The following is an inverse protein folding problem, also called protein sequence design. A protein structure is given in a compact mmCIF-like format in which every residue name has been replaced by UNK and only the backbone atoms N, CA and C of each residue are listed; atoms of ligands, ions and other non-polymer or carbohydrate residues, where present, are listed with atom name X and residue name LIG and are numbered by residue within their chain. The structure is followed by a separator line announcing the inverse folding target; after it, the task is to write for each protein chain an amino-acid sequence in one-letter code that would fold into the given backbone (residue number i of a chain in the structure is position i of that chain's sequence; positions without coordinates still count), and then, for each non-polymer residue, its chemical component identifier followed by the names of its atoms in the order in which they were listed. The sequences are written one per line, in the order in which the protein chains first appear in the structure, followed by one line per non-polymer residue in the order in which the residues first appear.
data_IF_418408772765
#
_entry.id   IF_418408772765
#
_cell.length_a   1.000
_cell.length_b   1.000
_cell.length_c   1.000
_cell.angle_alpha   90.00
_cell.angle_beta   90.00
_cell.angle_gamma   90.00
#
_symmetry.space_group_name_H-M   'P 1'
#
loop_
_entity.id
_entity.type
_entity.pdbx_description
1 polymer ?
#
# COMPACT_ATOMS: atom_id res chain seq x y z
N UNK A 1 22.92 11.53 -14.40
CA UNK A 1 21.96 11.22 -13.80
C UNK A 1 21.93 10.93 -12.21
N UNK A 2 21.40 11.60 -11.21
CA UNK A 2 21.76 11.42 -10.12
C UNK A 2 21.54 9.94 -9.07
N UNK A 3 22.69 9.72 -8.63
CA UNK A 3 22.91 8.35 -7.70
C UNK A 3 21.46 8.00 -7.30
N UNK A 4 20.32 6.77 -7.26
CA UNK A 4 19.23 6.54 -5.87
C UNK A 4 19.90 6.61 -4.93
N UNK A 5 19.34 7.24 -4.04
CA UNK A 5 20.03 7.33 -2.42
C UNK A 5 19.01 6.26 -1.84
N UNK A 6 19.17 5.15 -1.22
CA UNK A 6 18.09 4.83 -0.32
C UNK A 6 18.07 5.53 1.16
N UNK A 7 17.03 6.31 0.90
CA UNK A 7 16.41 6.95 2.76
C UNK A 7 16.05 6.97 3.57
N UNK A 8 16.90 6.68 4.89
CA UNK A 8 15.39 6.06 5.88
C UNK A 8 14.22 6.78 5.63
N UNK A 9 13.31 6.08 5.96
CA UNK A 9 11.53 6.15 5.35
C UNK A 9 10.95 5.37 6.43
N UNK A 10 9.29 5.76 6.84
CA UNK A 10 8.71 5.12 7.81
C UNK A 10 7.20 5.19 7.37
N UNK A 11 6.71 3.81 7.35
CA UNK A 11 5.10 3.79 6.77
C UNK A 11 4.45 2.83 7.88
N UNK A 12 3.29 2.78 8.21
CA UNK A 12 2.85 1.70 8.75
C UNK A 12 3.15 -0.19 8.34
N UNK A 13 2.99 0.05 6.88
CA UNK A 13 3.19 -1.28 6.37
C UNK A 13 4.54 -1.83 6.85
N UNK A 14 5.60 -0.65 6.54
CA UNK A 14 6.99 -0.84 6.97
C UNK A 14 7.38 -1.07 8.66
N UNK A 15 6.42 -0.31 9.52
CA UNK A 15 6.77 -0.93 11.01
C UNK A 15 5.99 -2.02 10.99
N UNK A 16 4.78 -2.68 10.51
CA UNK A 16 4.41 -3.83 11.06
C UNK A 16 4.98 -5.05 10.29
N UNK A 17 5.99 -4.66 8.90
CA UNK A 17 6.68 -5.82 8.68
C UNK A 17 7.90 -6.04 9.07
N UNK A 18 8.74 -5.05 10.29
CA UNK A 18 9.68 -5.04 10.88
C UNK A 18 9.52 -5.54 12.11
N UNK A 19 7.73 -5.28 12.91
CA UNK A 19 7.47 -5.66 14.31
C UNK A 19 7.25 -7.21 13.87
N UNK A 20 6.36 -7.87 12.79
CA UNK A 20 6.22 -9.24 12.57
C UNK A 20 7.63 -10.24 12.57
N UNK A 21 9.01 -9.65 11.32
CA UNK A 21 9.60 -9.82 10.96
C UNK A 21 10.89 -9.32 10.66
N UNK A 22 12.30 -9.19 11.58
CA UNK A 22 12.86 -8.03 11.63
C UNK A 22 13.62 -8.72 9.83
N UNK A 23 13.77 -9.70 9.97
CA UNK A 23 14.48 -9.83 8.37
C UNK A 23 13.36 -9.70 7.16
N UNK A 24 12.18 -9.87 7.18
CA UNK A 24 11.50 -9.14 6.36
C UNK A 24 11.42 -7.82 5.95
N UNK A 25 11.81 -6.59 6.66
CA UNK A 25 12.31 -5.82 6.67
C UNK A 25 13.66 -5.17 6.03
N UNK A 26 14.57 -6.08 6.30
CA UNK A 26 16.11 -5.97 5.95
C UNK A 26 15.38 -6.43 4.46
N UNK A 27 14.78 -7.79 3.64
CA UNK A 27 14.90 -7.96 2.44
C UNK A 27 14.02 -6.62 1.27
N UNK A 28 12.96 -6.10 2.35
CA UNK A 28 12.28 -5.39 1.57
C UNK A 28 12.87 -4.19 1.54
N UNK A 29 13.79 -3.24 2.10
CA UNK A 29 14.30 -2.08 2.25
C UNK A 29 15.87 -2.16 1.85
N UNK A 30 16.73 -2.98 1.99
CA UNK A 30 18.29 -2.77 1.92
C UNK A 30 18.43 -3.70 1.18
N UNK A 31 18.15 -5.30 0.93
CA UNK A 31 18.38 -5.99 0.50
C UNK A 31 18.20 -5.82 -1.24
N UNK A 32 16.86 -5.39 -1.18
CA UNK A 32 16.49 -5.80 -2.96
C UNK A 32 16.97 -4.38 -3.16
N UNK A 33 17.83 -3.31 -2.25
CA UNK A 33 18.20 -2.04 -3.04
C UNK A 33 19.49 -2.48 -4.27
N UNK A 34 19.48 -1.98 -4.84
CA UNK A 34 20.34 -1.99 -6.56
C UNK A 34 20.24 -3.10 -7.04
N UNK A 35 18.65 -3.86 -6.77
CA UNK A 35 19.05 -5.64 -7.51
C UNK A 35 18.55 -5.13 -8.86
N UNK A 36 18.29 -3.75 -9.58
CA UNK A 36 17.79 -3.48 -10.72
C UNK A 36 19.74 -3.81 -11.56
N UNK A 37 20.44 -3.14 -10.90
CA UNK A 37 21.45 -3.35 -11.65
C UNK A 37 22.14 -4.74 -12.11
N UNK A 38 23.10 -3.95 -13.22
CA UNK A 38 23.60 -5.50 -13.69
C UNK A 38 24.19 -6.30 -13.29
N UNK A 39 24.84 -5.47 -12.56
CA UNK A 39 25.82 -6.60 -11.60
C UNK A 39 25.51 -6.46 -10.47
N UNK A 40 24.50 -6.72 -9.70
CA UNK A 40 23.64 -6.63 -8.83
C UNK A 40 24.15 -8.47 -8.33
N UNK A 41 24.54 -8.33 -7.10
CA UNK A 41 24.39 -10.30 -6.78
C UNK A 41 23.27 -11.05 -7.27
N UNK A 42 23.02 -11.93 -7.15
CA UNK A 42 21.85 -13.09 -6.96
C UNK A 42 21.00 -13.03 -6.10
N UNK A 43 21.07 -13.13 -5.06
CA UNK A 43 20.57 -12.61 -3.70
C UNK A 43 20.09 -10.77 -4.07
N UNK A 44 20.27 -9.87 -4.27
CA UNK A 44 19.84 -8.36 -4.40
C UNK A 44 18.39 -8.67 -5.43
N UNK A 45 18.88 -9.05 -6.29
CA UNK A 45 18.24 -9.31 -7.93
C UNK A 45 16.55 -10.59 -7.09
N UNK A 46 17.21 -11.25 -6.15
CA UNK A 46 16.25 -11.93 -6.14
C UNK A 46 15.26 -11.58 -4.78
N UNK A 47 16.01 -10.71 -3.89
CA UNK A 47 15.18 -9.71 -2.80
C UNK A 47 14.14 -8.41 -3.37
N UNK A 48 14.51 -7.92 -4.96
CA UNK A 48 14.32 -6.73 -5.59
C UNK A 48 13.08 -7.46 -6.82
N UNK A 49 13.24 -8.40 -6.92
CA UNK A 49 12.42 -9.51 -7.56
C UNK A 49 10.79 -9.74 -6.53
N UNK A 50 11.21 -10.67 -5.32
CA UNK A 50 9.82 -10.80 -4.58
C UNK A 50 9.41 -9.43 -4.15
N UNK A 51 9.98 -8.35 -3.67
CA UNK A 51 9.55 -7.19 -3.15
C UNK A 51 8.90 -6.14 -4.38
N UNK A 52 8.87 -7.08 -5.38
CA UNK A 52 8.36 -6.28 -6.55
C UNK A 52 6.67 -7.37 -7.09
N UNK A 53 6.51 -8.48 -5.91
CA UNK A 53 5.14 -9.10 -6.28
C UNK A 53 3.96 -8.73 -5.88
N UNK A 54 3.37 -9.01 -5.94
CA UNK A 54 1.90 -8.31 -5.71
C UNK A 54 0.80 -9.54 -5.46
N UNK A 55 -0.20 -9.42 -4.83
CA UNK A 55 -1.44 -10.67 -4.31
C UNK A 55 -2.56 -9.98 -5.13
N UNK A 56 -3.01 -11.57 -5.23
CA UNK A 56 -4.36 -10.94 -6.40
C UNK A 56 -5.96 -9.99 -5.94
N UNK A 57 -5.84 -9.75 -4.14
CA UNK A 57 -6.37 -9.52 -3.28
C UNK A 57 -5.90 -7.46 -3.52
N UNK A 58 -4.94 -7.54 -3.16
CA UNK A 58 -3.76 -6.18 -3.65
C UNK A 58 -4.61 -5.56 -5.08
N UNK A 59 -4.36 -6.53 -6.21
CA UNK A 59 -4.73 -5.94 -7.48
C UNK A 59 -6.41 -5.70 -8.13
N UNK A 60 -7.20 -6.58 -6.90
CA UNK A 60 -8.80 -6.36 -6.96
C UNK A 60 -8.38 -4.77 -6.29
N UNK A 61 -7.70 -4.74 -5.09
CA UNK A 61 -8.17 -3.12 -4.62
C UNK A 61 -7.60 -2.05 -5.44
N UNK A 62 -6.83 -2.30 -6.52
CA UNK A 62 -5.74 -1.28 -7.09
C UNK A 62 -6.92 -0.74 -8.47
N UNK A 63 -8.17 -2.52 -8.91
CA UNK A 63 -8.78 -2.19 -9.87
C UNK A 63 -10.37 -1.31 -9.61
N UNK A 64 -10.39 -1.73 -8.16
CA UNK A 64 -11.62 -1.38 -7.86
C UNK A 64 -11.62 0.02 -7.57
N UNK A 65 -10.40 0.89 -6.81
CA UNK A 65 -10.18 2.28 -6.86
C UNK A 65 -9.79 2.78 -8.34
N UNK A 66 -9.15 2.24 -9.04
CA UNK A 66 -8.93 2.93 -10.29
C UNK A 66 -10.22 2.93 -11.54
N UNK A 67 -11.30 1.94 -10.81
CA UNK A 67 -12.43 2.15 -11.81
C UNK A 67 -13.18 3.60 -10.81
N UNK A 68 -13.51 3.03 -9.51
CA UNK A 68 -14.30 4.39 -8.85
C UNK A 68 -13.79 5.90 -8.59
N UNK A 69 -12.20 5.89 -9.01
CA UNK A 69 -11.81 7.06 -9.46
C UNK A 69 -12.09 7.60 -10.64
N UNK A 70 -12.48 6.81 -11.73
CA UNK A 70 -12.54 7.24 -12.88
C UNK A 70 -14.27 7.28 -13.06
N UNK A 71 -14.84 7.11 -12.11
CA UNK A 71 -16.41 6.79 -12.43
C UNK A 71 -16.70 8.67 -11.69
N UNK A 72 -15.98 8.96 -10.29
CA UNK A 72 -15.84 10.00 -10.04
C UNK A 72 -15.72 11.07 -10.94
N UNK A 73 -13.95 11.45 -11.79
CA UNK A 73 -13.92 11.61 -12.72
C UNK A 73 -15.14 12.06 -13.53
N UNK A 74 -15.77 11.02 -14.29
CA UNK A 74 -16.56 11.22 -15.16
C UNK A 74 -17.89 12.14 -14.56
N UNK A 75 -18.06 11.90 -13.11
CA UNK A 75 -19.43 12.60 -12.53
C UNK A 75 -19.11 14.29 -12.69
N UNK A 76 -17.96 14.32 -12.26
CA UNK A 76 -17.19 15.69 -12.21
C UNK A 76 -17.78 16.56 -13.77
N UNK A 77 -17.37 15.70 -14.55
CA UNK A 77 -17.43 16.29 -15.99
C UNK A 77 -18.79 16.13 -16.05
N UNK A 78 -19.93 15.85 -15.45
CA UNK A 78 -21.18 16.03 -15.87
C UNK A 78 -21.85 14.44 -16.80
N UNK A 79 -21.31 13.93 -16.61
CA UNK A 79 -21.42 12.11 -17.07
C UNK A 79 -21.93 11.20 -16.22
N UNK A 80 -23.04 10.97 -16.22
CA UNK A 80 -23.17 9.67 -15.50
C UNK A 80 -22.83 8.03 -15.90
N UNK A 81 -22.53 7.41 -14.92
CA UNK A 81 -21.48 6.05 -15.17
C UNK A 81 -22.37 4.81 -14.95
N UNK A 82 -22.40 3.58 -15.89
CA UNK A 82 -22.99 2.62 -15.18
C UNK A 82 -21.73 1.85 -14.55
N UNK A 83 -22.21 1.09 -13.85
CA UNK A 83 -21.28 -0.46 -13.20
C UNK A 83 -20.72 -0.84 -14.02
N UNK A 84 -21.50 -1.14 -15.29
CA UNK A 84 -20.94 -2.11 -16.37
C UNK A 84 -19.92 -1.41 -17.29
N UNK A 85 -20.45 0.30 -17.02
CA UNK A 85 -19.17 0.84 -17.90
C UNK A 85 -17.46 1.28 -17.42
N UNK A 86 -17.74 1.18 -15.94
CA UNK A 86 -16.46 1.35 -14.94
C UNK A 86 -16.03 -0.31 -15.31
N UNK A 87 -16.82 -0.60 -15.26
CA UNK A 87 -16.15 -2.23 -15.19
C UNK A 87 -15.58 -2.60 -16.59
N UNK A 88 -16.53 -2.79 -17.52
CA UNK A 88 -15.20 -2.41 -19.02
C UNK A 88 -14.48 -1.80 -19.13
N UNK A 89 -14.21 -0.40 -18.76
CA UNK A 89 -13.34 0.52 -19.40
C UNK A 89 -12.42 0.65 -18.92
N UNK A 90 -12.19 0.08 -17.28
CA UNK A 90 -11.32 0.43 -16.23
C UNK A 90 -10.78 -0.90 -15.47
N UNK A 91 -11.52 -1.51 -14.75
CA UNK A 91 -11.22 -2.65 -14.26
C UNK A 91 -10.65 -3.63 -15.05
N UNK A 92 -11.37 -4.11 -15.67
CA UNK A 92 -11.06 -5.62 -16.27
C UNK A 92 -10.16 -5.66 -17.37
N UNK A 93 -9.98 -4.44 -18.31
CA UNK A 93 -8.79 -4.34 -18.74
C UNK A 93 -7.42 -4.10 -18.06
N UNK A 94 -7.24 -3.26 -16.79
CA UNK A 94 -6.70 -3.45 -15.88
C UNK A 94 -6.14 -4.76 -15.72
N UNK A 95 -7.44 -5.69 -14.98
CA UNK A 95 -7.24 -6.90 -14.44
C UNK A 95 -6.74 -7.90 -15.73
N UNK A 96 -6.97 -8.07 -16.28
CA UNK A 96 -6.59 -8.78 -18.09
C UNK A 96 -5.22 -8.37 -18.12
N UNK A 97 -4.64 -7.37 -18.02
CA UNK A 97 -3.51 -7.22 -18.04
C UNK A 97 -2.61 -7.73 -17.39
N UNK A 98 -2.58 -7.20 -16.13
CA UNK A 98 -1.62 -7.56 -14.85
C UNK A 98 -1.95 -9.38 -14.53
N UNK A 99 -3.05 -9.76 -14.46
CA UNK A 99 -3.08 -11.20 -14.94
C UNK A 99 -2.33 -11.74 -15.53
N UNK A 100 -2.33 -11.34 -17.06
CA UNK A 100 -1.57 -11.72 -18.06
C UNK A 100 -0.40 -11.39 -18.17
N UNK A 101 0.55 -10.26 -17.61
CA UNK A 101 1.65 -10.15 -17.33
C UNK A 101 2.23 -11.44 -16.57
N UNK A 102 1.73 -11.81 -14.91
CA UNK A 102 2.37 -12.69 -14.38
C UNK A 102 2.16 -14.10 -15.02
N UNK A 103 1.53 -14.57 -15.99
CA UNK A 103 1.20 -15.60 -16.59
C UNK A 103 2.40 -15.47 -17.17
N UNK A 104 3.07 -14.76 -18.06
CA UNK A 104 3.95 -14.31 -19.40
C UNK A 104 5.17 -14.43 -18.65
N UNK A 105 5.36 -14.21 -17.48
CA UNK A 105 6.64 -14.32 -16.65
C UNK A 105 7.89 -13.13 -17.31
N UNK A 106 7.39 -12.18 -17.81
CA UNK A 106 8.21 -11.16 -17.71
C UNK A 106 8.89 -10.02 -16.65
N UNK A 107 8.30 -10.12 -16.07
CA UNK A 107 8.82 -10.15 -14.23
C UNK A 107 9.97 -10.55 -14.17
N UNK A 108 10.17 -11.57 -14.48
CA UNK A 108 11.64 -11.87 -14.45
C UNK A 108 12.84 -11.25 -14.73
N UNK A 109 12.83 -10.51 -15.96
CA UNK A 109 13.58 -9.52 -16.31
C UNK A 109 13.36 -7.85 -16.08
N UNK A 110 12.54 -7.86 -16.01
CA UNK A 110 11.75 -6.72 -15.11
C UNK A 110 10.58 -6.80 -14.63
N UNK A 111 10.92 -6.79 -13.15
CA UNK A 111 9.86 -6.87 -11.79
C UNK A 111 9.16 -5.33 -11.38
N UNK A 112 9.61 -4.67 -11.94
CA UNK A 112 9.14 -3.13 -11.46
C UNK A 112 7.96 -2.60 -12.84
N UNK A 113 8.02 -3.31 -13.90
CA UNK A 113 7.59 -3.18 -15.27
C UNK A 113 6.01 -3.69 -14.98
N UNK A 114 6.43 -5.17 -15.32
CA UNK A 114 5.18 -6.19 -15.11
C UNK A 114 4.74 -6.56 -13.92
N UNK A 115 3.35 -6.85 -13.44
CA UNK A 115 2.99 -7.79 -12.74
C UNK A 115 3.36 -9.10 -12.47
N UNK A 116 3.78 -9.48 -11.27
CA UNK A 116 4.49 -10.95 -10.75
C UNK A 116 3.05 -11.03 -9.52
N UNK A 117 1.94 -11.94 -9.74
CA UNK A 117 1.79 -12.24 -8.53
C UNK A 117 2.13 -13.41 -7.81
N UNK A 118 2.06 -13.24 -6.38
CA UNK A 118 2.44 -14.40 -5.58
C UNK A 118 2.04 -15.89 -5.93
N UNK A 119 0.70 -15.77 -6.20
CA UNK A 119 0.00 -17.09 -6.61
C UNK A 119 1.06 -17.71 -7.58
N UNK A 120 0.83 -17.17 -8.54
CA UNK A 120 1.46 -17.35 -10.18
C UNK A 120 3.11 -17.93 -9.39
N UNK A 121 4.05 -17.07 -8.95
CA UNK A 121 5.09 -17.35 -8.47
C UNK A 121 5.76 -18.77 -7.74
N UNK A 122 4.92 -18.61 -6.74
CA UNK A 122 5.09 -20.25 -5.78
C UNK A 122 4.22 -21.40 -6.66
N UNK A 123 3.50 -21.18 -7.79
CA UNK A 123 2.44 -21.60 -8.27
C UNK A 123 1.30 -22.10 -7.55
N UNK A 124 0.81 -21.76 -6.78
CA UNK A 124 -0.63 -22.04 -5.62
C UNK A 124 -1.82 -22.10 -6.52
N UNK A 125 -1.69 -21.44 -7.59
CA UNK A 125 -2.82 -21.33 -8.56
C UNK A 125 -2.92 -21.23 -9.92
N UNK A 126 -3.57 -22.66 -10.24
CA UNK A 126 -3.85 -22.99 -11.94
C UNK A 126 -5.47 -23.79 -11.85
N UNK A 127 -5.75 -24.01 -13.38
CA UNK A 127 -7.25 -24.74 -13.67
C UNK A 127 -7.92 -24.05 -13.26
N UNK A 128 -8.92 -25.38 -12.35
CA UNK A 128 -10.41 -24.10 -12.10
C UNK A 128 -10.31 -23.32 -10.73
N UNK A 129 -9.30 -23.62 -10.17
CA UNK A 129 -9.18 -22.81 -9.16
C UNK A 129 -8.60 -21.14 -9.32
N UNK A 130 -7.91 -21.09 -10.61
CA UNK A 130 -7.79 -20.05 -11.27
C UNK A 130 -8.93 -19.29 -11.68
N UNK A 131 -9.67 -20.02 -11.93
CA UNK A 131 -10.73 -19.12 -12.87
C UNK A 131 -12.16 -19.05 -11.89
N UNK A 132 -11.93 -19.43 -11.10
CA UNK A 132 -12.81 -19.66 -9.66
C UNK A 132 -12.68 -17.67 -8.80
N UNK A 133 -11.20 -17.84 -8.49
CA UNK A 133 -10.66 -16.69 -8.02
C UNK A 133 -10.92 -15.75 -9.18
N UNK A 134 -10.69 -15.81 -10.37
CA UNK A 134 -10.96 -14.36 -10.87
C UNK A 134 -12.71 -14.28 -11.03
N UNK A 135 -13.50 -14.90 -11.05
CA UNK A 135 -15.13 -14.90 -10.97
C UNK A 135 -14.76 -14.18 -9.87
N UNK A 136 -14.65 -14.43 -8.32
CA UNK A 136 -14.66 -14.03 -6.95
C UNK A 136 -14.65 -12.49 -7.29
N UNK A 137 -12.96 -12.05 -7.54
CA UNK A 137 -12.67 -11.30 -7.88
C UNK A 137 -13.23 -9.97 -8.53
N UNK A 138 -13.63 -10.50 -10.26
CA UNK A 138 -14.54 -9.70 -10.75
C UNK A 138 -15.85 -9.21 -10.03
N UNK A 139 -16.45 -10.17 -9.56
CA UNK A 139 -17.82 -9.98 -8.82
C UNK A 139 -17.74 -8.59 -7.36
N UNK A 140 -16.55 -9.00 -6.98
CA UNK A 140 -16.24 -8.16 -5.76
C UNK A 140 -16.07 -6.88 -6.54
N UNK A 141 -15.10 -6.68 -7.15
CA UNK A 141 -15.15 -5.19 -7.91
C UNK A 141 -16.40 -4.37 -8.55
N UNK A 142 -17.10 -5.81 -9.18
CA UNK A 142 -18.43 -4.98 -9.13
C UNK A 142 -19.04 -4.66 -8.34
N UNK A 143 -19.34 -5.14 -7.25
CA UNK A 143 -19.83 -4.60 -6.23
C UNK A 143 -19.23 -3.43 -5.61
N UNK A 144 -18.20 -3.50 -5.42
CA UNK A 144 -17.52 -2.35 -4.93
C UNK A 144 -18.03 -1.02 -5.62
N UNK A 145 -17.82 -1.19 -7.02
CA UNK A 145 -18.31 -0.27 -7.93
C UNK A 145 -19.52 0.82 -8.03
N UNK A 146 -20.37 -0.36 -7.43
CA UNK A 146 -21.87 -0.29 -7.65
C UNK A 146 -21.76 0.65 -6.68
N UNK A 147 -21.62 -0.30 -5.20
CA UNK A 147 -21.74 0.28 -3.78
C UNK A 147 -21.01 1.89 -3.58
N UNK A 148 -20.06 2.11 -4.54
CA UNK A 148 -19.60 3.52 -4.59
C UNK A 148 -20.09 4.40 -5.47
N UNK A 149 -20.82 4.17 -6.39
CA UNK A 149 -22.05 4.62 -7.12
C UNK A 149 -22.89 5.29 -6.48
N UNK A 150 -23.84 4.55 -5.69
CA UNK A 150 -25.65 4.27 -4.67
C UNK A 150 -25.01 4.62 -3.51
N UNK A 151 -23.65 5.12 -3.08
CA UNK A 151 -23.69 5.23 -1.34
C UNK A 151 -22.56 6.55 -1.06
N UNK A 152 -21.49 6.10 -2.31
CA UNK A 152 -20.51 7.40 -1.71
C UNK A 152 -20.33 8.27 -3.05
N UNK A 153 -20.95 8.24 -3.37
CA UNK A 153 -21.21 9.71 -4.57
C UNK A 153 -22.10 10.06 -4.38
N UNK A 154 -22.91 9.34 -3.89
CA UNK A 154 -23.89 10.80 -3.38
C UNK A 154 -23.51 12.14 -2.48
N UNK A 155 -22.69 11.29 -1.96
CA UNK A 155 -22.16 12.23 -0.59
C UNK A 155 -21.02 13.05 -1.08
N UNK A 156 -19.92 12.84 -1.86
CA UNK A 156 -18.82 13.35 -2.25
C UNK A 156 -18.56 13.90 -3.62
N UNK A 157 -20.04 13.76 -4.87
CA UNK A 157 -19.60 14.01 -6.03
C UNK A 157 -20.32 15.42 -6.40
N UNK A 158 -20.07 16.26 -5.54
CA UNK A 158 -20.31 17.54 -5.37
C UNK A 158 -19.06 18.53 -5.02
N UNK A 159 -17.95 17.53 -4.46
CA UNK A 159 -16.61 17.99 -4.81
C UNK A 159 -16.07 18.07 -5.53
N UNK A 160 -15.47 20.11 -5.98
CA UNK A 160 -15.06 20.37 -7.12
C UNK A 160 -13.45 19.70 -7.31
N UNK A 161 -12.67 19.27 -8.41
CA UNK A 161 -11.47 19.33 -8.76
C UNK A 161 -10.34 20.12 -7.72
N UNK A 162 -10.77 21.44 -7.63
CA UNK A 162 -9.73 22.45 -7.19
C UNK A 162 -10.11 22.35 -5.63
N UNK A 163 -10.81 21.67 -4.61
CA UNK A 163 -10.72 21.53 -3.78
C UNK A 163 -10.28 20.16 -3.49
N UNK A 164 -10.05 19.31 -4.26
CA UNK A 164 -9.47 17.62 -3.56
C UNK A 164 -7.65 18.08 -3.29
N UNK A 165 -7.11 17.55 -2.50
CA UNK A 165 -5.98 17.46 -2.56
C UNK A 165 -4.93 16.64 -3.41
N UNK A 166 -4.35 17.04 -4.25
CA UNK A 166 -3.51 16.22 -5.20
C UNK A 166 -2.39 15.64 -4.28
N UNK A 167 -2.83 14.08 -4.44
CA UNK A 167 -1.64 12.76 -3.79
C UNK A 167 -1.27 12.17 -4.80
N UNK A 168 0.19 12.42 -4.78
CA UNK A 168 1.49 11.98 -5.22
C UNK A 168 1.71 10.01 -5.31
N UNK A 169 1.00 9.39 -6.60
CA UNK A 169 0.83 7.93 -6.89
C UNK A 169 2.14 7.23 -7.30
N UNK A 170 2.53 5.78 -7.15
CA UNK A 170 3.84 5.78 -8.33
C UNK A 170 3.90 6.17 -9.69
N UNK A 171 2.67 6.34 -9.96
CA UNK A 171 2.38 6.93 -11.51
C UNK A 171 2.79 8.03 -12.21
N UNK A 172 2.69 9.37 -11.28
CA UNK A 172 2.99 10.67 -11.22
C UNK A 172 4.72 10.77 -11.37
N UNK A 173 5.39 10.08 -11.12
CA UNK A 173 6.72 10.43 -11.01
C UNK A 173 7.33 11.15 -10.33
N UNK A 174 8.50 10.98 -9.86
CA UNK A 174 8.96 11.90 -8.31
C UNK A 174 8.70 11.35 -7.61
N UNK A 175 8.93 11.13 -6.08
CA UNK A 175 8.84 10.99 -4.90
C UNK A 175 7.10 10.52 -4.85
N UNK A 176 6.72 9.71 -4.27
CA UNK A 176 5.12 9.15 -3.56
C UNK A 176 5.06 9.99 -2.35
N UNK A 177 3.84 10.22 -2.36
CA UNK A 177 3.06 10.90 -0.76
C UNK A 177 3.57 10.66 -0.05
N UNK A 178 4.22 12.05 1.05
CA UNK A 178 4.74 11.93 2.15
C UNK A 178 4.92 12.89 2.53
N UNK A 179 5.47 13.14 4.07
CA UNK A 179 5.68 14.48 5.17
C UNK A 179 6.80 14.38 5.44
N UNK A 180 7.49 15.00 6.31
CA UNK A 180 8.35 14.66 7.00
C UNK A 180 8.00 15.76 8.71
N UNK A 181 8.33 14.38 9.02
CA UNK A 181 7.81 14.46 11.02
C UNK A 181 9.04 14.11 11.35
N UNK A 182 9.49 14.83 12.31
CA UNK A 182 10.91 15.03 13.48
C UNK A 182 12.27 14.54 12.62
N UNK A 183 12.34 15.18 11.04
CA UNK A 183 13.52 15.01 10.81
C UNK A 183 13.15 13.68 9.81
N UNK A 184 12.15 12.52 9.77
CA UNK A 184 12.06 11.56 9.25
C UNK A 184 11.50 11.50 8.07
N UNK A 185 11.25 10.68 7.00
CA UNK A 185 10.05 10.69 5.60
C UNK A 185 9.38 9.79 6.13
N UNK A 186 7.92 10.15 6.09
CA UNK A 186 6.96 9.15 6.29
C UNK A 186 5.98 8.92 5.01
N UNK A 187 5.97 8.34 4.94
CA UNK A 187 4.93 7.43 3.84
C UNK A 187 3.46 7.14 4.44
N UNK A 188 3.00 8.10 4.18
CA UNK A 188 1.36 8.49 4.22
C UNK A 188 0.60 8.41 3.06
N UNK A 189 -0.02 7.81 2.28
CA UNK A 189 -0.59 7.77 1.22
C UNK A 189 -2.22 7.76 0.97
N UNK A 190 -3.02 8.71 1.66
CA UNK A 190 -4.75 8.63 1.75
C UNK A 190 -4.89 8.47 0.34
N UNK A 191 -5.86 7.34 -0.08
CA UNK A 191 -6.63 7.14 -0.98
C UNK A 191 -7.63 8.74 -1.90
N UNK A 192 -8.21 9.16 -0.90
CA UNK A 192 -8.83 10.36 -1.92
C UNK A 192 -8.97 11.39 -0.66
N UNK A 193 -8.87 12.38 -0.71
CA UNK A 193 -9.11 13.77 0.26
C UNK A 193 -9.16 15.06 -0.54
N UNK A 194 -9.82 15.67 0.36
CA UNK A 194 -10.42 17.04 -0.04
C UNK A 194 -10.59 18.21 0.96
N UNK A 195 -10.53 19.40 0.58
CA UNK A 195 -11.19 20.57 1.93
C UNK A 195 -12.47 21.34 1.09
N UNK A 196 -13.21 21.43 2.17
CA UNK A 196 -14.46 22.58 1.92
C UNK A 196 -13.90 23.57 3.09
N UNK A 197 -14.13 24.65 2.60
CA UNK A 197 -14.00 25.84 3.82
C UNK A 197 -12.80 25.07 4.45
N UNK A 198 -12.61 24.95 5.67
CA UNK A 198 -11.65 24.78 6.55
C UNK A 198 -11.38 23.12 7.34
N UNK A 199 -12.67 22.49 6.55
CA UNK A 199 -12.88 20.98 6.98
C UNK A 199 -12.16 20.43 5.73
N UNK A 200 -11.21 19.29 6.56
CA UNK A 200 -10.30 18.52 5.24
C UNK A 200 -11.29 16.96 5.64
N UNK A 201 -11.08 16.12 4.30
CA UNK A 201 -12.20 15.15 4.33
C UNK A 201 -10.87 14.01 3.74
N UNK A 202 -11.08 12.96 4.25
CA UNK A 202 -9.94 12.45 4.01
C UNK A 202 -10.76 10.79 4.10
N UNK A 203 -11.07 9.91 2.66
CA UNK A 203 -11.62 8.78 2.38
C UNK A 203 -10.36 7.83 2.22
N UNK A 204 -10.59 6.47 2.89
CA UNK A 204 -9.84 5.33 3.17
C UNK A 204 -10.23 4.09 2.37
N UNK A 205 -10.42 4.07 0.60
CA UNK A 205 -11.51 2.77 0.19
C UNK A 205 -10.66 1.13 0.65
N UNK A 206 -11.78 0.88 0.60
CA UNK A 206 -11.32 -0.69 1.30
C UNK A 206 -12.53 -1.67 0.45
N UNK A 207 -11.81 -2.61 -0.35
CA UNK A 207 -12.57 -3.42 -1.36
C UNK A 207 -12.34 -4.75 -0.95
N UNK A 208 -12.12 -5.10 0.27
CA UNK A 208 -12.06 -6.53 1.32
C UNK A 208 -12.56 -6.48 2.34
N UNK A 209 -12.98 -7.70 2.98
CA UNK A 209 -13.98 -7.80 4.34
C UNK A 209 -13.01 -6.90 5.03
N UNK A 210 -14.27 -6.21 6.01
CA UNK A 210 -13.77 -5.69 7.34
C UNK A 210 -13.13 -6.19 8.61
N UNK A 211 -12.17 -5.29 8.65
CA UNK A 211 -10.99 -5.43 9.74
C UNK A 211 -11.14 -4.13 10.86
N UNK A 212 -11.87 -4.12 12.01
CA UNK A 212 -11.92 -2.73 13.03
C UNK A 212 -10.73 -2.60 13.36
N UNK A 213 -9.94 -3.17 14.31
CA UNK A 213 -8.84 -2.85 15.00
C UNK A 213 -8.09 -1.91 14.69
N UNK A 214 -7.40 -2.35 12.97
CA UNK A 214 -6.19 -1.51 12.96
C UNK A 214 -6.59 0.14 12.05
N UNK A 215 -7.59 -0.05 11.91
CA UNK A 215 -7.72 1.52 10.98
C UNK A 215 -7.82 2.15 11.51
N UNK A 216 -7.86 2.55 13.25
CA UNK A 216 -8.12 3.70 13.97
C UNK A 216 -5.99 4.46 13.69
N UNK A 217 -5.30 3.26 13.84
CA UNK A 217 -3.90 4.02 14.19
C UNK A 217 -3.71 4.54 12.83
N UNK A 218 -3.84 3.62 11.63
CA UNK A 218 -3.56 4.03 9.98
C UNK A 218 -4.24 5.45 9.72
N UNK A 219 -5.55 5.62 10.23
CA UNK A 219 -6.20 7.03 10.06
C UNK A 219 -5.53 8.29 10.48
N UNK A 220 -4.84 8.14 11.89
CA UNK A 220 -4.40 9.08 12.85
C UNK A 220 -3.30 9.61 12.35
N UNK A 221 -2.56 8.49 11.44
CA UNK A 221 -1.54 9.44 10.55
C UNK A 221 -1.63 10.12 9.34
N UNK A 222 -3.05 9.18 8.44
CA UNK A 222 -3.71 10.44 7.76
C UNK A 222 -4.02 12.12 8.13
N UNK A 223 -4.51 12.08 9.63
CA UNK A 223 -4.63 13.09 10.31
C UNK A 223 -3.09 13.96 10.53
N UNK A 224 -2.35 13.59 10.98
CA UNK A 224 -1.53 13.67 11.29
C UNK A 224 -0.47 14.46 9.76
N UNK A 225 -0.45 13.74 8.65
CA UNK A 225 -0.53 14.34 7.35
C UNK A 225 -1.13 15.81 6.69
N UNK A 226 -2.14 15.79 7.40
CA UNK A 226 -3.21 16.59 6.87
C UNK A 226 -2.85 17.65 7.88
N UNK A 227 -2.27 17.45 9.17
CA UNK A 227 -1.96 18.50 10.02
C UNK A 227 -0.28 19.21 9.75
N UNK A 228 0.39 18.61 9.04
CA UNK A 228 1.89 18.63 8.63
C UNK A 228 1.86 19.38 7.34
N UNK A 229 1.22 18.98 6.57
CA UNK A 229 1.59 18.97 4.86
C UNK A 229 0.64 20.40 4.59
N UNK A 230 -0.36 20.30 5.23
CA UNK A 230 -1.20 21.57 4.74
C UNK A 230 -2.31 21.87 6.06
N UNK A 231 -1.42 22.11 7.75
CA UNK A 231 -1.80 23.19 8.31
C UNK A 231 -3.44 22.85 8.68
N UNK A 232 -3.82 21.85 8.88
CA UNK A 232 -5.08 21.94 9.03
C UNK A 232 -5.15 20.85 10.80
N UNK A 233 -6.50 21.94 11.13
CA UNK A 233 -6.66 22.03 12.81
C UNK A 233 -7.20 20.13 12.97
N UNK A 234 -6.98 19.74 14.02
CA UNK A 234 -7.31 18.18 14.44
C UNK A 234 -8.84 17.96 14.37
N UNK A 235 -9.59 18.94 15.11
CA UNK A 235 -11.19 19.32 15.19
C UNK A 235 -11.73 19.30 13.61
N UNK A 236 -10.77 19.63 12.48
CA UNK A 236 -11.74 20.20 11.23
C UNK A 236 -10.85 18.80 10.08
N UNK A 237 -10.28 17.92 10.77
CA UNK A 237 -10.37 16.18 9.59
C UNK A 237 -10.96 15.60 10.56
N UNK A 238 -12.05 15.13 9.21
CA UNK A 238 -12.89 13.47 9.35
C UNK A 238 -12.09 12.92 8.20
N UNK A 239 -12.36 11.21 8.34
CA UNK A 239 -11.81 10.63 7.88
C UNK A 239 -13.01 9.51 7.88
N UNK A 240 -12.69 8.83 6.76
CA UNK A 240 -13.91 7.87 6.68
C UNK A 240 -12.76 6.53 5.83
N UNK A 241 -13.43 5.29 6.72
CA UNK A 241 -13.21 4.32 5.83
C UNK A 241 -14.60 3.97 5.44
N UNK A 242 -14.47 3.26 3.52
CA UNK A 242 -15.65 3.29 3.28
C UNK A 242 -15.31 1.11 2.38
N UNK A 243 -15.64 0.86 3.25
CA UNK A 243 -15.80 -0.51 2.62
C UNK A 243 -16.63 -1.17 1.72
N UNK A 244 -16.23 -0.57 0.34
CA UNK A 244 -16.94 -0.41 -0.97
C UNK A 244 -17.58 -2.08 -1.24
N UNK A 245 -17.02 -3.07 -0.88
CA UNK A 245 -17.76 -4.38 -0.80
C UNK A 245 -19.15 -4.53 -0.26
N UNK A 246 -19.18 -3.88 1.27
CA UNK A 246 -20.34 -4.50 2.65
C UNK A 246 -21.02 -3.06 1.92
N UNK A 247 -20.54 -2.00 1.25
CA UNK A 247 -21.67 -0.63 0.75
C UNK A 247 -21.64 -0.02 2.45
N UNK A 248 -20.51 -0.27 3.40
CA UNK A 248 -20.31 0.45 4.66
C UNK A 248 -19.99 1.74 4.67
N UNK A 249 -19.51 2.41 5.27
CA UNK A 249 -19.01 3.82 5.67
C UNK A 249 -18.89 3.35 7.25
N UNK A 250 -17.59 3.74 7.73
CA UNK A 250 -16.92 4.19 8.70
C UNK A 250 -16.98 5.47 9.47
N UNK A 251 -17.42 6.41 9.62
CA UNK A 251 -16.96 7.78 10.09
C UNK A 251 -15.91 7.69 11.40
N UNK A 252 -14.15 8.76 11.23
CA UNK A 252 -13.76 9.03 12.51
C UNK A 252 -13.64 10.09 12.79
N UNK A 253 -13.21 11.12 13.84
CA UNK A 253 -12.24 11.61 14.30
C UNK A 253 -11.46 11.04 15.37
N UNK A 254 -10.19 11.95 15.13
CA UNK A 254 -9.12 11.99 16.01
C UNK A 254 -8.99 12.56 16.98
N UNK A 255 -8.85 12.02 18.18
CA UNK A 255 -8.71 12.46 19.57
C UNK A 255 -7.51 13.44 19.60
N UNK A 256 -7.32 14.33 20.21
CA UNK A 256 -5.74 14.56 20.91
C UNK A 256 -4.90 13.53 21.43
N UNK A 257 -5.61 12.71 22.49
CA UNK A 257 -4.90 11.82 22.63
C UNK A 257 -4.84 10.65 21.88
N UNK A 258 -5.10 10.66 20.91
CA UNK A 258 -4.99 8.89 20.33
C UNK A 258 -3.85 9.62 18.88
N UNK A 259 -4.01 10.63 18.82
CA UNK A 259 -3.23 10.98 17.64
C UNK A 259 -1.37 11.51 18.53
N UNK A 260 -1.56 11.50 20.39
CA UNK A 260 -0.06 11.79 20.66
C UNK A 260 0.09 10.45 21.03
N UNK A 261 -0.78 9.26 20.87
CA UNK A 261 -0.80 7.90 21.23
C UNK A 261 0.21 7.23 19.29
N UNK A 262 -0.54 7.77 18.52
CA UNK A 262 0.40 7.75 17.02
C UNK A 262 1.84 8.06 17.12
N UNK A 263 1.74 9.40 17.84
CA UNK A 263 2.76 9.82 17.25
C UNK A 263 4.27 8.96 18.09
N UNK A 264 3.89 8.48 19.43
CA UNK A 264 4.66 8.11 20.68
C UNK A 264 4.89 6.56 19.68
N UNK A 265 4.03 5.86 19.45
CA UNK A 265 4.29 4.42 18.57
C UNK A 265 5.27 4.87 16.96
N UNK A 266 5.24 5.41 16.24
CA UNK A 266 5.69 6.01 15.33
C UNK A 266 7.35 6.35 15.69
N UNK A 267 7.43 7.05 17.02
CA UNK A 267 8.50 7.47 17.16
C UNK A 267 9.67 6.19 17.77
N UNK A 268 8.73 5.87 18.97
CA UNK A 268 9.12 4.20 19.50
C UNK A 268 9.71 3.20 17.92
N UNK A 269 8.87 3.02 17.09
CA UNK A 269 9.37 2.38 15.79
C UNK A 269 10.53 2.82 15.22
N UNK A 270 10.31 4.11 14.83
CA UNK A 270 11.37 4.63 14.21
C UNK A 270 12.80 4.94 15.34
N UNK A 271 12.38 4.74 16.12
CA UNK A 271 13.58 4.12 17.40
C UNK A 271 13.93 2.79 17.01
N UNK A 272 13.90 2.25 17.38
CA UNK A 272 14.16 0.58 17.39
C UNK A 272 14.05 0.07 15.44
N UNK A 273 14.11 0.72 14.65
CA UNK A 273 14.37 0.62 13.15
C UNK A 273 15.58 1.23 13.19
N UNK A 274 15.91 2.47 14.00
CA UNK A 274 17.55 2.97 13.70
C UNK A 274 18.32 2.17 14.54
N UNK A 275 18.45 1.31 15.13
CA UNK A 275 18.98 0.73 15.92
C UNK A 275 19.78 -0.67 14.91
N UNK A 276 19.17 -0.55 14.27
CA UNK A 276 19.09 -1.89 12.65
C UNK A 276 20.58 -1.19 11.88
N UNK A 277 21.00 0.36 11.85
CA UNK A 277 21.50 0.91 11.08
C UNK A 277 22.77 1.01 11.77
N UNK A 278 24.10 0.89 11.19
CA UNK A 278 25.66 1.14 11.65
C UNK A 278 25.86 2.50 12.62
N UNK A 279 25.87 2.74 13.05
CA UNK A 279 26.31 3.59 13.89
C UNK A 279 24.61 4.47 14.60
N UNK A 280 23.55 3.88 14.00
CA UNK A 280 22.55 4.45 14.20
C UNK A 280 22.07 5.49 13.44
N UNK A 281 22.71 5.51 12.41
CA UNK A 281 22.94 6.97 11.46
C UNK A 281 21.67 6.47 10.31
N UNK A 282 20.65 7.34 10.42
CA UNK A 282 19.44 7.94 9.50
C UNK A 282 19.94 8.09 8.15
N UNK A 283 21.14 9.43 8.47
CA UNK A 283 21.14 9.84 7.33
C UNK A 283 21.93 9.22 6.45
N UNK A 284 22.98 8.10 6.68
CA UNK A 284 23.76 7.21 5.77
C UNK A 284 22.66 6.01 5.16
N UNK A 285 21.71 5.73 6.04
CA UNK A 285 21.08 4.59 6.12
C UNK A 285 21.00 3.43 5.56
N UNK A 286 22.39 2.99 6.13
CA UNK A 286 23.23 1.52 6.17
C UNK A 286 22.71 1.11 6.85
N UNK A 287 22.43 -0.75 6.71
CA UNK A 287 21.82 -1.47 7.49
C UNK A 287 23.20 -1.88 8.32
N UNK A 288 22.97 -2.80 9.43
CA UNK A 288 23.57 -4.15 10.24
C UNK A 288 23.52 -4.96 9.16
N UNK A 289 24.87 -6.12 9.52
CA UNK A 289 24.75 -7.16 8.90
C UNK A 289 23.63 -7.98 8.63
N UNK A 290 23.15 -8.90 7.83
CA UNK A 290 21.80 -9.68 7.93
C UNK A 290 21.51 -10.42 8.78
N UNK A 291 22.59 -10.62 9.14
CA UNK A 291 23.11 -11.86 10.53
C UNK A 291 22.07 -11.18 11.94
N UNK A 292 22.14 -10.17 11.98
CA UNK A 292 21.36 -8.83 12.61
C UNK A 292 20.31 -8.92 12.95
N UNK A 293 19.68 -9.28 11.57
CA UNK A 293 17.68 -8.89 11.69
C UNK A 293 17.83 -10.45 11.82
N UNK A 294 16.95 -10.45 12.51
CA UNK A 294 16.07 -12.10 13.06
C UNK A 294 15.03 -12.33 12.13
N UNK A 295 14.92 -13.59 12.13
CA UNK A 295 13.81 -14.75 11.29
C UNK A 295 12.65 -14.04 12.83
N UNK A 296 11.38 -14.29 12.18
CA UNK A 296 10.36 -14.20 13.09
C UNK A 296 10.40 -15.57 13.52
N UNK A 297 9.44 -15.27 15.09
CA UNK A 297 9.81 -16.24 16.11
C UNK A 297 7.97 -17.30 16.01
N UNK A 298 7.00 -16.40 14.72
CA UNK A 298 6.18 -17.17 14.63
C UNK A 298 6.20 -17.54 13.04
N UNK A 299 6.06 -18.92 12.80
CA UNK A 299 5.67 -19.69 11.24
C UNK A 299 4.71 -19.24 10.48
N UNK A 300 3.72 -18.62 11.04
CA UNK A 300 2.78 -18.61 10.48
C UNK A 300 3.05 -16.95 9.62
N UNK A 301 4.07 -16.55 9.80
CA UNK A 301 4.30 -15.35 9.32
C UNK A 301 5.15 -15.49 8.35
N UNK A 302 5.65 -16.80 7.78
CA UNK A 302 6.13 -17.44 6.79
C UNK A 302 5.38 -17.54 5.55
N UNK A 303 4.39 -18.26 5.88
CA UNK A 303 3.47 -19.02 4.79
C UNK A 303 2.66 -18.47 3.54
N UNK A 304 3.08 -16.84 3.88
CA UNK A 304 2.05 -16.09 3.03
C UNK A 304 3.26 -14.94 2.74
N UNK A 305 4.88 -15.04 3.25
CA UNK A 305 5.68 -13.92 3.05
C UNK A 305 6.35 -14.23 1.64
N UNK A 306 6.38 -13.11 0.79
CA UNK A 306 7.22 -13.17 -0.21
C UNK A 306 8.81 -13.30 -0.50
N UNK A 307 9.40 -13.22 0.71
CA UNK A 307 10.76 -13.79 0.73
C UNK A 307 11.14 -15.03 1.65
N UNK A 308 10.07 -15.88 1.15
CA UNK A 308 10.33 -17.28 1.97
C UNK A 308 11.65 -17.87 1.47
N UNK A 309 11.50 -17.83 0.24
CA UNK A 309 12.71 -18.67 -0.64
C UNK A 309 14.28 -17.90 0.03
N UNK A 310 14.09 -16.64 0.24
CA UNK A 310 15.38 -15.97 0.96
C UNK A 310 15.57 -16.86 2.44
N UNK A 311 14.59 -16.86 2.70
CA UNK A 311 15.43 -17.74 4.38
C UNK A 311 14.67 -18.82 4.71
N UNK A 312 14.33 -20.02 3.56
CA UNK A 312 14.30 -21.16 3.56
C UNK A 312 15.50 -21.90 4.01
N UNK A 313 16.58 -21.54 3.49
CA UNK A 313 17.51 -22.17 3.83
C UNK A 313 18.42 -22.14 4.85
N UNK A 314 17.87 -20.67 5.76
CA UNK A 314 17.98 -20.63 7.22
C UNK A 314 16.63 -21.86 8.26
N UNK A 315 15.91 -21.61 7.93
CA UNK A 315 14.99 -22.50 8.10
C UNK A 315 15.01 -23.23 8.50
N UNK A 316 14.64 -24.60 7.56
CA UNK A 316 15.77 -25.77 7.33
C UNK A 316 16.61 -26.36 8.35
N UNK A 317 17.50 -25.51 7.99
CA UNK A 317 18.68 -25.95 9.39
C UNK A 317 18.50 -25.81 11.14
N UNK A 318 17.34 -24.80 11.41
CA UNK A 318 16.96 -24.76 12.43
C UNK A 318 15.69 -25.85 12.78
N UNK A 319 15.23 -26.84 11.91
CA UNK A 319 14.33 -27.88 12.27
C UNK A 319 15.27 -29.21 12.47
#
# INVERSE_FOLDING_TARGET
MGQLKNTFSWSFSAAEDFEQCRRRRYWSKYAMWGGWARNATEEQKTAYRLNKMDNRWGLMGQAAENAIMWVLRQHQAGRSVSVEEAWKTIARPFMTKKWNESLEGNWRSNPKQFCCLRDHYYGKLSGEEEKEAKRVLAAQIQNCIKNFIERVLPRIGTVKPQQEFRIATPETGGDVEHFIYEGVKIYSIPDYAYRVNDEVHIHDWKAGKVKTDQHRLQLSLYALWAMVKYGAQLDKIFLYVEYLNEGQVLPFQITDAELEETKLLMSDSVGAMTEYLVDGDREKNEPLPKEEWELTFDPANCGMCDFYELCEPELDEME
#
